data_IF_514839533155
#
_entry.id   IF_514839533155
#
_cell.length_a   1.000
_cell.length_b   1.000
_cell.length_c   1.000
_cell.angle_alpha   90.00
_cell.angle_beta   90.00
_cell.angle_gamma   90.00
#
_symmetry.space_group_name_H-M   'P 1'
#
loop_
_entity.id
_entity.type
_entity.pdbx_description
1 polymer ?
#
# COMPACT_ATOMS: atom_id res chain seq x y z
N UNK A 1 -14.59 3.41 3.32
CA UNK A 1 -12.74 2.96 2.49
C UNK A 1 -12.43 3.78 1.40
N UNK A 2 -13.14 4.32 0.66
CA UNK A 2 -13.21 5.53 -0.58
C UNK A 2 -12.29 6.38 0.42
N UNK A 3 -12.66 7.13 1.89
CA UNK A 3 -12.03 8.06 2.61
C UNK A 3 -10.40 7.59 2.93
N UNK A 4 -10.33 6.61 2.72
CA UNK A 4 -8.86 6.13 3.09
C UNK A 4 -7.78 7.00 2.37
N UNK A 5 -8.19 6.50 0.87
CA UNK A 5 -7.95 6.47 -0.11
C UNK A 5 -7.71 7.86 -0.70
N UNK A 6 -8.48 8.51 -0.25
CA UNK A 6 -8.86 9.95 -0.42
C UNK A 6 -8.61 10.78 0.33
N UNK A 7 -7.95 10.61 1.94
CA UNK A 7 -6.87 11.02 2.52
C UNK A 7 -4.96 11.63 2.11
N UNK A 8 -4.73 10.34 0.91
CA UNK A 8 -3.34 10.81 0.76
C UNK A 8 -3.80 11.88 0.03
N UNK A 9 -4.98 12.01 -1.09
CA UNK A 9 -4.90 13.21 -2.45
C UNK A 9 -5.07 14.24 -1.51
N UNK A 10 -6.17 14.48 -0.54
CA UNK A 10 -6.32 15.74 0.51
C UNK A 10 -5.25 15.97 0.76
N UNK A 11 -4.16 15.51 1.58
CA UNK A 11 -2.74 15.59 2.28
C UNK A 11 -2.08 15.96 1.12
N UNK A 12 -1.62 15.88 -0.24
CA UNK A 12 -1.33 16.30 -1.49
C UNK A 12 -2.14 17.79 -1.95
N UNK A 13 -2.96 17.52 -2.03
CA UNK A 13 -3.85 18.69 -2.61
C UNK A 13 -4.12 20.01 -1.45
N UNK A 14 -3.68 19.84 -0.18
CA UNK A 14 -3.73 21.18 0.76
C UNK A 14 -2.15 21.44 0.87
N UNK A 15 -1.23 19.99 0.05
CA UNK A 15 0.13 20.66 0.23
C UNK A 15 1.04 20.41 1.09
N UNK A 16 0.48 19.14 1.87
CA UNK A 16 1.26 17.86 2.59
C UNK A 16 2.07 17.19 1.87
N UNK A 17 3.49 16.70 1.89
CA UNK A 17 4.21 15.45 1.70
C UNK A 17 3.64 14.39 2.44
N UNK A 18 2.83 13.53 2.09
CA UNK A 18 2.86 12.28 2.85
C UNK A 18 4.13 11.24 2.60
N UNK A 19 4.51 11.23 3.61
CA UNK A 19 5.59 10.35 3.77
C UNK A 19 5.22 8.61 3.17
N UNK A 20 6.37 7.88 4.09
CA UNK A 20 6.27 6.14 3.77
C UNK A 20 5.25 5.67 4.29
N UNK A 21 5.26 6.20 6.20
CA UNK A 21 4.93 5.74 7.56
C UNK A 21 3.34 5.89 6.88
N UNK A 22 2.94 7.09 6.60
CA UNK A 22 1.76 7.49 6.07
C UNK A 22 0.55 7.01 5.26
N UNK A 23 1.56 6.25 3.93
CA UNK A 23 1.27 5.06 2.60
C UNK A 23 1.07 3.78 3.49
N UNK A 24 1.86 3.70 4.38
CA UNK A 24 2.07 2.48 4.92
C UNK A 24 1.06 2.09 5.86
N UNK A 25 0.47 3.00 6.74
CA UNK A 25 -0.89 2.87 7.77
C UNK A 25 -2.11 2.90 6.42
N UNK A 26 -2.37 3.70 6.11
CA UNK A 26 -3.25 3.28 4.58
C UNK A 26 -3.22 2.09 4.16
N UNK A 27 -2.41 1.54 3.19
CA UNK A 27 -2.18 0.64 2.99
C UNK A 27 -2.67 -0.93 4.14
N UNK A 28 -2.32 -0.38 5.29
CA UNK A 28 -2.51 -1.03 6.41
C UNK A 28 -4.61 -1.69 6.27
N UNK A 29 -4.88 -0.39 6.50
CA UNK A 29 -6.00 -0.39 6.78
C UNK A 29 -6.79 -0.47 5.26
N UNK A 30 -6.79 -0.52 3.88
CA UNK A 30 -6.80 -0.92 2.74
C UNK A 30 -7.11 -3.00 2.90
N UNK A 31 -5.80 -3.27 3.30
CA UNK A 31 -5.67 -4.50 3.51
C UNK A 31 -6.52 -5.06 4.02
N UNK A 32 -7.00 -4.74 5.36
CA UNK A 32 -7.33 -5.49 6.28
C UNK A 32 -9.10 -5.42 6.00
N UNK A 33 -9.49 -4.27 5.41
CA UNK A 33 -10.83 -4.17 4.46
C UNK A 33 -11.14 -4.73 3.14
N UNK A 34 -9.88 -5.40 3.14
CA UNK A 34 -10.27 -6.52 1.75
C UNK A 34 -10.26 -5.72 0.24
N UNK A 35 -9.60 -4.05 0.34
CA UNK A 35 -9.81 -3.51 -0.53
C UNK A 35 -8.77 -3.80 -1.28
N UNK A 36 -7.77 -4.88 -2.03
CA UNK A 36 -6.59 -4.87 -2.57
C UNK A 36 -6.63 -4.00 -3.93
N UNK A 37 -7.51 -3.78 -4.76
CA UNK A 37 -7.31 -2.70 -5.63
C UNK A 37 -6.99 -1.83 -5.12
N UNK A 38 -7.71 -1.06 -4.23
CA UNK A 38 -7.42 0.42 -3.87
C UNK A 38 -5.80 -0.03 -3.06
N UNK A 39 -5.64 -0.69 -2.44
CA UNK A 39 -4.33 -0.66 -1.56
C UNK A 39 -3.35 -1.13 -3.19
N UNK A 40 -3.21 -1.66 -4.06
CA UNK A 40 -2.53 -1.96 -5.23
C UNK A 40 -2.44 -0.38 -5.90
N UNK A 41 -3.10 0.60 -6.07
CA UNK A 41 -3.05 1.97 -7.04
C UNK A 41 -2.41 2.48 -5.70
N UNK A 42 -2.39 2.39 -4.20
CA UNK A 42 -2.01 3.74 -3.42
C UNK A 42 -0.43 3.37 -3.61
N UNK A 43 -0.05 1.51 -3.40
CA UNK A 43 1.44 1.39 -3.64
C UNK A 43 2.23 1.47 -4.75
N UNK A 44 1.27 1.57 -5.47
CA UNK A 44 1.93 2.30 -7.21
C UNK A 44 2.23 3.50 -7.02
N UNK A 45 1.39 4.50 -6.65
CA UNK A 45 1.26 5.72 -6.42
C UNK A 45 2.21 6.22 -5.53
N UNK A 46 2.64 5.03 -4.40
CA UNK A 46 3.74 5.65 -3.44
C UNK A 46 5.32 5.86 -4.01
N UNK A 47 5.29 3.98 -5.23
CA UNK A 47 6.60 4.20 -5.82
C UNK A 47 6.60 5.49 -6.97
N UNK A 48 5.87 5.77 -7.75
CA UNK A 48 5.93 6.57 -8.70
C UNK A 48 6.10 8.00 -7.83
N UNK A 49 5.83 8.12 -6.68
CA UNK A 49 6.20 9.05 -5.90
C UNK A 49 8.01 9.50 -5.60
N UNK A 50 8.59 7.87 -5.67
CA UNK A 50 10.08 7.87 -5.49
C UNK A 50 10.36 7.61 -3.85
N UNK A 51 8.73 7.28 -3.14
CA UNK A 51 8.89 6.58 -2.08
C UNK A 51 9.29 5.17 -1.98
N UNK A 52 10.43 4.82 -0.73
CA UNK A 52 10.74 3.42 -1.09
C UNK A 52 9.88 2.91 0.32
N UNK A 53 9.09 2.09 -0.30
CA UNK A 53 8.19 0.93 1.03
C UNK A 53 9.15 0.33 1.71
N UNK A 54 8.77 0.32 3.11
CA UNK A 54 9.87 -0.25 4.08
C UNK A 54 9.19 -1.91 4.26
N UNK A 55 9.89 -2.85 4.99
CA UNK A 55 9.82 -4.35 5.18
C UNK A 55 8.23 -4.59 5.93
N UNK A 56 7.60 -3.22 6.48
CA UNK A 56 6.04 -3.28 6.72
C UNK A 56 5.17 -3.09 6.11
N UNK A 57 5.42 -2.50 5.15
CA UNK A 57 4.93 -2.33 4.12
C UNK A 57 4.24 -3.31 3.21
N UNK A 58 5.57 -4.12 2.87
CA UNK A 58 5.62 -5.26 2.00
C UNK A 58 5.24 -6.12 3.12
N UNK A 59 5.20 -6.72 4.03
CA UNK A 59 4.99 -7.71 5.37
C UNK A 59 3.14 -7.80 4.95
N UNK A 60 2.52 -6.37 5.61
CA UNK A 60 1.07 -6.16 5.23
C UNK A 60 0.52 -6.85 3.70
N UNK A 61 1.54 -6.26 2.98
CA UNK A 61 0.91 -6.37 1.52
C UNK A 61 0.86 -7.93 1.30
N UNK A 62 1.44 -8.99 1.45
CA UNK A 62 2.05 -10.23 1.35
C UNK A 62 1.11 -10.82 2.40
N UNK A 63 0.78 -10.79 3.20
CA UNK A 63 -0.27 -11.30 4.42
C UNK A 63 -1.48 -11.29 3.89
N UNK A 64 -1.82 -9.64 3.82
CA UNK A 64 -2.91 -9.58 2.92
C UNK A 64 -3.33 -10.21 1.82
N UNK A 65 -2.80 -10.59 0.75
CA UNK A 65 -2.84 -11.38 -0.49
C UNK A 65 -2.59 -12.54 -0.50
N UNK A 66 -1.88 -13.05 1.05
CA UNK A 66 -2.16 -14.32 0.76
C UNK A 66 -3.48 -14.86 1.72
N UNK A 67 -3.73 -14.24 2.85
CA UNK A 67 -5.18 -14.39 3.22
C UNK A 67 -6.53 -14.12 2.97
N UNK A 68 -6.35 -13.20 1.11
CA UNK A 68 -7.38 -13.24 0.11
C UNK A 68 -7.22 -14.34 -1.08
N UNK A 69 -6.17 -15.73 -0.68
CA UNK A 69 -5.68 -16.56 -2.01
C UNK A 69 -5.15 -15.85 -3.29
N UNK A 70 -4.64 -14.84 -2.91
CA UNK A 70 -4.01 -14.16 -4.24
C UNK A 70 -2.55 -14.76 -4.26
N UNK A 71 -2.27 -15.98 -4.40
CA UNK A 71 -0.76 -16.09 -3.90
C UNK A 71 0.42 -15.58 -5.04
N UNK A 72 0.09 -15.32 -6.24
CA UNK A 72 1.00 -14.94 -7.32
C UNK A 72 1.35 -13.13 -7.07
N UNK A 73 0.42 -12.83 -6.66
CA UNK A 73 0.60 -11.25 -6.55
C UNK A 73 1.65 -11.50 -4.94
N UNK A 74 0.81 -12.26 -3.66
CA UNK A 74 1.70 -12.32 -2.53
C UNK A 74 3.26 -12.68 -2.74
N UNK A 75 3.33 -13.75 -4.05
CA UNK A 75 4.36 -13.81 -4.33
C UNK A 75 5.61 -13.09 -5.30
N UNK A 76 5.20 -12.22 -6.39
CA UNK A 76 5.92 -11.12 -6.63
C UNK A 76 6.22 -9.87 -5.83
N UNK A 77 5.02 -9.69 -4.79
CA UNK A 77 5.95 -8.90 -3.85
C UNK A 77 6.95 -9.16 -2.68
N UNK A 78 6.95 -9.96 -2.08
CA UNK A 78 8.01 -10.94 -1.72
C UNK A 78 9.49 -11.12 -2.24
N UNK A 79 8.89 -11.32 -3.75
CA UNK A 79 10.40 -10.93 -5.05
C UNK A 79 10.63 -9.61 -4.92
N UNK A 80 10.06 -8.94 -5.14
CA UNK A 80 10.66 -7.31 -5.08
C UNK A 80 10.98 -6.78 -3.68
N UNK A 81 10.37 -7.61 -2.31
CA UNK A 81 11.28 -7.25 -1.15
C UNK A 81 12.53 -7.83 -0.93
N UNK A 82 13.14 -8.68 -1.49
CA UNK A 82 14.34 -9.44 -1.60
C UNK A 82 15.37 -8.77 -3.29
N UNK A 83 14.89 -8.08 -3.67
CA UNK A 83 15.76 -7.39 -4.64
C UNK A 83 16.43 -6.36 -3.83
#
# INVERSE_FOLDING_TARGET
YEKAFTVIREMIGHGFIPDTSTYSKVLGYLCNASKMEMAFLLFEEMKRGGLVADVYTYTIMVDSFCKAGLIEQASKWFSEMRK
#
